data_IF_122875817733
#
_entry.id   IF_122875817733
#
_cell.length_a   1.000
_cell.length_b   1.000
_cell.length_c   1.000
_cell.angle_alpha   90.00
_cell.angle_beta   90.00
_cell.angle_gamma   90.00
#
_symmetry.space_group_name_H-M   'P 1'
#
loop_
_entity.id
_entity.type
_entity.pdbx_description
1 polymer ?
#
# COMPACT_ATOMS: atom_id res chain seq x y z
N UNK A 1 -28.67 22.28 99.55
CA UNK A 1 -29.01 21.93 97.99
C UNK A 1 -28.16 22.63 97.33
N UNK A 2 -27.11 22.08 96.65
CA UNK A 2 -26.81 22.20 95.09
C UNK A 2 -26.76 21.22 94.29
N UNK A 3 -27.62 21.10 93.00
CA UNK A 3 -27.73 20.21 91.91
C UNK A 3 -26.44 20.17 91.56
N UNK A 4 -25.46 19.08 91.70
CA UNK A 4 -24.38 18.72 90.86
C UNK A 4 -24.54 18.48 88.91
N UNK A 5 -24.58 19.75 88.16
CA UNK A 5 -24.67 19.50 86.97
C UNK A 5 -23.45 18.17 86.61
N UNK A 6 -24.44 16.94 85.89
CA UNK A 6 -23.64 15.79 85.20
C UNK A 6 -23.52 16.47 83.32
N UNK A 7 -21.92 15.99 83.29
CA UNK A 7 -21.49 15.70 82.20
C UNK A 7 -22.51 15.57 80.82
N UNK A 8 -23.03 16.46 79.78
CA UNK A 8 -23.12 16.09 78.74
C UNK A 8 -21.88 16.36 77.29
N UNK A 9 -21.13 15.91 77.55
CA UNK A 9 -20.05 16.28 76.81
C UNK A 9 -19.25 15.60 76.13
N UNK A 10 -20.23 14.21 75.73
CA UNK A 10 -19.52 13.03 74.93
C UNK A 10 -20.36 12.83 74.10
N UNK A 11 -21.69 13.50 73.55
CA UNK A 11 -22.26 12.92 72.36
C UNK A 11 -22.49 13.74 71.23
N UNK A 12 -21.14 15.01 71.37
CA UNK A 12 -20.80 15.77 69.90
C UNK A 12 -19.87 15.11 69.42
N UNK A 13 -19.35 14.18 69.19
CA UNK A 13 -18.35 13.59 68.23
C UNK A 13 -18.73 12.14 67.51
N UNK A 14 -20.23 12.46 67.08
CA UNK A 14 -21.02 11.38 66.38
C UNK A 14 -21.77 11.41 65.39
N UNK A 15 -22.10 13.11 64.90
CA UNK A 15 -22.83 13.80 64.25
C UNK A 15 -21.81 14.43 62.73
N UNK A 16 -21.12 13.33 62.58
CA UNK A 16 -20.60 13.33 61.32
C UNK A 16 -21.37 13.26 59.89
N UNK A 17 -22.32 13.72 59.79
CA UNK A 17 -23.48 13.60 58.49
C UNK A 17 -22.93 14.36 57.70
N UNK A 18 -21.82 14.52 57.06
CA UNK A 18 -21.90 15.52 55.51
C UNK A 18 -20.72 13.81 54.86
N UNK A 19 -20.59 13.02 54.57
CA UNK A 19 -20.00 12.01 53.77
C UNK A 19 -20.67 10.83 52.87
N UNK A 20 -21.91 11.41 52.58
CA UNK A 20 -22.23 10.73 51.60
C UNK A 20 -23.12 11.26 49.92
N UNK A 21 -22.82 12.20 49.71
CA UNK A 21 -23.46 13.18 48.42
C UNK A 21 -22.11 12.50 47.31
N UNK A 22 -20.96 12.54 47.74
CA UNK A 22 -19.87 13.03 46.59
C UNK A 22 -19.91 11.25 46.56
N UNK A 23 -19.61 10.66 46.98
CA UNK A 23 -19.47 9.21 46.91
C UNK A 23 -20.50 8.30 45.70
N UNK A 24 -21.66 9.17 46.19
CA UNK A 24 -22.99 8.61 45.11
C UNK A 24 -22.66 9.21 43.85
N UNK A 25 -22.42 10.24 43.63
CA UNK A 25 -21.76 10.99 42.48
C UNK A 25 -20.35 10.22 41.72
N UNK A 26 -19.67 9.36 42.33
CA UNK A 26 -18.62 9.17 41.91
C UNK A 26 -18.95 7.42 41.63
N UNK A 27 -19.40 6.99 42.08
CA UNK A 27 -20.10 5.75 41.84
C UNK A 27 -21.18 5.84 40.72
N UNK A 28 -22.22 6.59 40.07
CA UNK A 28 -22.78 7.31 39.26
C UNK A 28 -21.80 7.47 37.92
N UNK A 29 -20.75 8.19 38.02
CA UNK A 29 -19.85 8.59 36.89
C UNK A 29 -19.16 6.99 36.43
N UNK A 30 -18.83 6.76 37.39
CA UNK A 30 -18.21 4.96 37.22
C UNK A 30 -19.44 4.26 36.49
N UNK A 31 -20.52 4.03 36.81
CA UNK A 31 -21.16 2.95 35.96
C UNK A 31 -21.38 4.35 34.72
N UNK A 32 -21.04 4.87 34.71
CA UNK A 32 -21.94 6.20 33.01
C UNK A 32 -20.82 5.75 32.27
N UNK A 33 -19.37 5.17 32.77
CA UNK A 33 -17.85 5.37 31.96
C UNK A 33 -18.27 3.58 31.42
N UNK A 34 -18.54 2.56 32.63
CA UNK A 34 -18.51 1.12 32.33
C UNK A 34 -19.33 1.15 30.92
N UNK A 35 -20.71 1.51 30.99
CA UNK A 35 -21.56 1.24 30.21
C UNK A 35 -20.88 2.07 28.71
N UNK A 36 -20.38 3.31 28.70
CA UNK A 36 -20.15 3.65 27.49
C UNK A 36 -18.61 2.53 27.18
N UNK A 37 -17.88 2.34 27.89
CA UNK A 37 -17.23 0.92 27.42
C UNK A 37 -17.58 0.07 26.46
N UNK A 38 -18.40 -0.79 27.20
CA UNK A 38 -19.50 -1.88 27.06
C UNK A 38 -19.76 -1.74 25.64
N UNK A 39 -20.36 -0.45 25.35
CA UNK A 39 -21.08 0.11 24.23
C UNK A 39 -19.77 0.18 23.19
N UNK A 40 -18.76 0.95 23.36
CA UNK A 40 -17.55 0.32 22.28
C UNK A 40 -17.27 -0.38 22.23
N UNK A 41 -17.23 -1.31 22.92
CA UNK A 41 -16.60 -3.00 22.92
C UNK A 41 -17.43 -3.60 21.82
N UNK A 42 -18.73 -3.32 22.48
CA UNK A 42 -19.52 -4.38 21.38
C UNK A 42 -19.52 -3.73 19.58
N UNK A 43 -18.91 -2.34 19.80
CA UNK A 43 -19.35 -1.53 18.42
C UNK A 43 -17.76 -2.41 17.83
N UNK A 44 -16.33 -2.47 18.08
CA UNK A 44 -15.59 -2.78 18.07
C UNK A 44 -15.32 -4.35 17.38
N UNK A 45 -16.19 -4.65 18.42
CA UNK A 45 -16.70 -6.78 18.11
C UNK A 45 -17.23 -6.69 17.36
N UNK A 46 -18.58 -5.95 16.99
CA UNK A 46 -19.33 -6.17 15.38
C UNK A 46 -18.42 -5.65 14.27
N UNK A 47 -17.16 -4.40 14.32
CA UNK A 47 -16.55 -4.27 13.29
C UNK A 47 -15.37 -4.94 12.64
N UNK A 48 -14.77 -5.70 14.26
CA UNK A 48 -13.98 -7.16 13.75
C UNK A 48 -14.59 -8.13 13.15
N UNK A 49 -15.74 -8.41 13.41
CA UNK A 49 -16.99 -9.37 12.94
C UNK A 49 -16.95 -9.17 11.47
N UNK A 50 -16.94 -7.84 10.48
CA UNK A 50 -17.05 -7.75 9.16
C UNK A 50 -15.91 -7.52 9.03
N UNK A 51 -14.93 -6.98 9.19
CA UNK A 51 -13.37 -7.22 8.72
C UNK A 51 -13.51 -8.83 8.55
N UNK A 52 -13.60 -9.72 9.06
CA UNK A 52 -13.38 -10.58 8.94
C UNK A 52 -13.71 -11.48 8.06
N UNK A 53 -15.48 -11.27 7.66
CA UNK A 53 -16.23 -11.87 6.44
C UNK A 53 -15.75 -11.25 5.51
N UNK A 54 -14.90 -9.93 4.62
CA UNK A 54 -14.47 -9.48 4.16
C UNK A 54 -13.08 -10.02 3.67
N UNK A 55 -12.72 -10.13 4.88
CA UNK A 55 -10.97 -10.92 4.43
C UNK A 55 -11.32 -12.42 4.02
N UNK A 56 -12.55 -13.30 4.02
CA UNK A 56 -12.73 -14.52 3.98
C UNK A 56 -13.04 -14.43 2.35
N UNK A 57 -14.07 -13.22 2.35
CA UNK A 57 -14.41 -12.86 0.55
C UNK A 57 -12.89 -12.39 -0.30
N UNK A 58 -11.90 -11.55 0.39
CA UNK A 58 -11.06 -11.20 -0.37
C UNK A 58 -9.92 -12.93 -0.76
N UNK A 59 -9.80 -13.38 0.18
CA UNK A 59 -9.10 -14.83 0.25
C UNK A 59 -9.57 -15.72 -0.78
N UNK A 60 -10.89 -15.80 -0.87
CA UNK A 60 -12.02 -16.97 -2.03
C UNK A 60 -11.57 -16.36 -3.35
N UNK A 61 -11.80 -14.85 -3.75
CA UNK A 61 -11.90 -14.36 -4.75
C UNK A 61 -9.79 -14.07 -5.23
N UNK A 62 -9.18 -14.49 -4.09
CA UNK A 62 -7.72 -14.34 -4.91
C UNK A 62 -7.54 -16.30 -5.38
N UNK A 63 -8.31 -17.02 -4.48
CA UNK A 63 -7.86 -18.79 -4.86
C UNK A 63 -9.19 -19.09 -6.29
N UNK A 64 -10.01 -18.29 -6.21
CA UNK A 64 -10.14 -18.30 -7.93
C UNK A 64 -9.61 -18.03 -9.19
N UNK A 65 -8.99 -16.69 -8.89
CA UNK A 65 -8.13 -15.87 -9.69
C UNK A 65 -6.61 -17.02 -9.89
N UNK A 66 -5.91 -17.35 -8.86
CA UNK A 66 -5.46 -18.75 -8.74
C UNK A 66 -5.64 -19.42 -9.59
N UNK A 67 -6.68 -20.25 -9.35
CA UNK A 67 -6.97 -21.51 -10.19
C UNK A 67 -7.37 -21.29 -11.55
N UNK A 68 -7.87 -19.77 -11.89
CA UNK A 68 -7.89 -19.53 -13.53
C UNK A 68 -6.62 -19.26 -14.01
N UNK A 69 -5.55 -18.65 -13.05
CA UNK A 69 -4.17 -18.48 -13.59
C UNK A 69 -3.61 -20.26 -13.92
N UNK A 70 -3.72 -20.97 -13.26
CA UNK A 70 -3.44 -22.23 -13.29
C UNK A 70 -4.43 -22.72 -14.27
N UNK A 71 -5.58 -22.79 -14.69
CA UNK A 71 -6.18 -23.18 -15.58
C UNK A 71 -5.78 -23.10 -16.99
N UNK A 72 -5.40 -21.63 -16.98
CA UNK A 72 -5.18 -20.81 -18.12
C UNK A 72 -3.31 -21.24 -18.47
N UNK A 73 -2.29 -21.15 -17.39
CA UNK A 73 -1.50 -21.96 -17.84
C UNK A 73 -1.33 -23.20 -18.52
N UNK A 74 -2.34 -24.14 -17.86
CA UNK A 74 -2.21 -25.55 -18.88
C UNK A 74 -2.51 -25.29 -19.75
N UNK A 75 -3.83 -24.21 -20.28
CA UNK A 75 -3.85 -24.33 -21.19
C UNK A 75 -3.39 -23.19 -22.30
N UNK A 76 -2.56 -23.29 -21.86
CA UNK A 76 -1.30 -21.79 -22.51
C UNK A 76 -0.62 -22.62 -23.61
N UNK A 77 -0.51 -23.84 -23.96
CA UNK A 77 -0.27 -24.31 -25.28
C UNK A 77 -0.96 -23.54 -27.05
N UNK A 78 -0.34 -22.52 -26.71
CA UNK A 78 -0.97 -21.76 -27.96
C UNK A 78 -0.41 -22.22 -28.97
N UNK A 79 0.42 -22.50 -29.09
CA UNK A 79 1.35 -23.03 -30.43
C UNK A 79 0.83 -24.75 -30.83
N UNK A 80 0.18 -25.32 -30.06
CA UNK A 80 -1.09 -26.56 -30.61
C UNK A 80 -1.58 -25.96 -31.71
N UNK A 81 -2.93 -24.72 -31.29
CA UNK A 81 -3.39 -23.74 -32.49
C UNK A 81 -2.76 -23.13 -33.64
N UNK A 82 -1.33 -23.10 -33.87
CA UNK A 82 -0.88 -22.58 -34.38
C UNK A 82 -0.70 -23.49 -35.71
N UNK A 83 -1.39 -23.18 -37.12
CA UNK A 83 -1.16 -23.49 -38.44
C UNK A 83 0.32 -22.66 -39.13
N UNK A 84 0.80 -23.84 -40.38
CA UNK A 84 1.37 -23.25 -41.04
C UNK A 84 1.84 -21.74 -41.56
N UNK A 85 0.21 -21.46 -41.51
CA UNK A 85 0.15 -20.35 -42.26
C UNK A 85 -0.26 -18.76 -41.18
N UNK A 86 -0.60 -19.60 -40.01
CA UNK A 86 -1.27 -18.48 -38.82
C UNK A 86 -0.67 -18.65 -37.50
N UNK A 87 -0.28 -17.84 -36.72
CA UNK A 87 0.48 -17.97 -35.98
C UNK A 87 -0.01 -17.07 -34.32
N UNK A 88 -0.86 -17.51 -33.40
CA UNK A 88 -1.83 -17.01 -32.61
C UNK A 88 -0.81 -16.48 -31.71
N UNK A 89 -0.70 -14.88 -31.11
CA UNK A 89 0.20 -14.43 -30.45
C UNK A 89 -0.33 -13.42 -29.24
N UNK A 90 0.11 -14.43 -28.17
CA UNK A 90 -0.32 -13.41 -26.86
C UNK A 90 0.58 -12.79 -26.59
N UNK A 91 -0.69 -11.35 -26.53
CA UNK A 91 0.15 -10.07 -25.94
C UNK A 91 0.54 -10.35 -24.45
N UNK A 92 1.73 -10.30 -24.77
CA UNK A 92 2.81 -10.60 -23.32
C UNK A 92 3.21 -8.95 -22.95
N UNK A 93 2.87 -8.26 -22.13
CA UNK A 93 3.36 -6.72 -21.40
C UNK A 93 4.99 -7.26 -21.19
N UNK A 94 5.80 -6.98 -21.90
CA UNK A 94 7.52 -6.27 -20.82
C UNK A 94 7.40 -6.36 -19.84
N UNK A 95 6.84 -4.90 -19.74
CA UNK A 95 6.91 -4.35 -18.49
C UNK A 95 5.71 -4.45 -17.94
N UNK A 96 5.68 -4.73 -16.77
CA UNK A 96 4.68 -4.74 -15.57
C UNK A 96 4.18 -2.93 -15.32
N UNK A 97 4.64 -2.23 -15.39
CA UNK A 97 4.53 -1.14 -15.65
C UNK A 97 4.39 -0.33 -16.54
N UNK A 98 3.97 1.18 -17.09
CA UNK A 98 3.99 2.25 -17.81
C UNK A 98 5.23 2.50 -18.05
N UNK A 99 5.94 1.54 -19.04
CA UNK A 99 7.26 2.19 -19.83
C UNK A 99 7.49 3.60 -19.63
N UNK A 100 7.10 4.73 -20.41
CA UNK A 100 7.21 6.36 -20.55
C UNK A 100 7.37 6.98 -19.29
N UNK A 101 6.59 6.30 -18.83
CA UNK A 101 6.06 7.31 -17.36
C UNK A 101 7.71 6.79 -16.36
N UNK A 102 7.83 5.57 -16.35
CA UNK A 102 8.59 4.69 -15.54
C UNK A 102 9.88 5.33 -16.23
N UNK A 103 10.53 4.99 -17.54
CA UNK A 103 11.81 6.08 -17.56
C UNK A 103 11.90 7.37 -17.65
N UNK A 104 10.69 8.46 -17.80
CA UNK A 104 10.92 9.80 -17.29
C UNK A 104 10.90 10.09 -15.88
N UNK A 105 10.47 9.45 -14.92
CA UNK A 105 11.04 9.08 -13.74
C UNK A 105 12.36 8.62 -13.09
N UNK A 106 13.07 7.94 -13.82
CA UNK A 106 14.15 7.44 -13.80
C UNK A 106 15.09 8.53 -14.10
N UNK A 107 15.16 9.37 -15.33
CA UNK A 107 15.84 10.73 -16.06
C UNK A 107 15.74 11.81 -14.98
N UNK A 108 14.32 11.98 -14.06
CA UNK A 108 14.45 12.72 -13.59
C UNK A 108 14.69 12.77 -12.15
N UNK A 109 14.95 11.62 -11.24
CA UNK A 109 15.45 11.53 -10.42
C UNK A 109 17.00 11.60 -10.26
N UNK A 110 17.92 11.71 -11.67
CA UNK A 110 19.18 11.74 -11.86
C UNK A 110 19.01 12.31 -13.09
N UNK A 111 19.18 13.50 -12.75
CA UNK A 111 18.77 14.38 -14.26
C UNK A 111 20.26 15.07 -14.62
N UNK A 112 21.46 15.32 -14.06
CA UNK A 112 22.92 15.23 -14.77
C UNK A 112 23.27 14.09 -15.58
N UNK A 113 22.87 12.90 -15.03
CA UNK A 113 23.38 11.86 -15.06
C UNK A 113 23.19 11.26 -16.75
N UNK A 114 24.05 10.57 -17.87
CA UNK A 114 24.01 9.94 -18.76
C UNK A 114 23.81 8.64 -18.48
N UNK A 115 23.02 8.03 -19.19
CA UNK A 115 23.04 7.07 -18.99
C UNK A 115 23.20 5.53 -20.54
N UNK A 116 22.97 4.96 -20.19
CA UNK A 116 22.94 3.14 -21.00
C UNK A 116 21.70 2.66 -20.86
N UNK A 117 21.08 2.07 -22.81
CA UNK A 117 20.10 1.56 -22.60
C UNK A 117 19.76 0.24 -21.65
N UNK A 118 20.63 -0.59 -21.49
CA UNK A 118 20.77 -1.43 -20.36
C UNK A 118 20.79 -0.99 -18.93
N UNK A 119 21.27 0.23 -18.53
CA UNK A 119 21.01 0.78 -16.89
C UNK A 119 20.12 0.82 -16.50
N UNK A 120 18.93 1.87 -17.65
CA UNK A 120 17.81 2.07 -17.81
C UNK A 120 16.65 0.84 -17.79
N UNK A 121 16.97 -0.20 -18.06
CA UNK A 121 15.88 -1.32 -18.33
C UNK A 121 16.17 -1.68 -16.92
N UNK A 122 17.37 -2.25 -16.42
CA UNK A 122 17.44 -3.06 -15.05
C UNK A 122 16.58 -1.99 -14.29
N UNK A 123 16.75 -0.88 -13.85
CA UNK A 123 16.13 0.38 -13.20
C UNK A 123 15.09 0.31 -13.43
N UNK A 124 14.22 0.33 -14.74
CA UNK A 124 13.23 0.67 -14.72
C UNK A 124 12.41 -1.22 -14.31
N UNK A 125 13.05 -2.34 -14.76
CA UNK A 125 12.74 -3.50 -13.90
C UNK A 125 12.55 -3.44 -12.67
N UNK A 126 13.56 -3.03 -12.07
CA UNK A 126 13.28 -3.09 -10.64
C UNK A 126 12.59 -2.53 -10.28
N UNK A 127 11.78 -1.17 -10.49
CA UNK A 127 10.92 -0.42 -10.12
C UNK A 127 9.34 -1.08 -10.55
N UNK A 128 9.25 -1.79 -11.52
CA UNK A 128 8.07 -2.60 -12.12
C UNK A 128 7.97 -4.16 -11.24
N UNK A 129 8.62 -4.23 -10.32
CA UNK A 129 8.99 -5.24 -9.45
C UNK A 129 9.02 -6.83 -10.31
N UNK A 130 9.90 -6.60 -10.87
CA UNK A 130 9.97 -7.90 -11.94
C UNK A 130 11.85 -8.47 -11.93
N UNK A 131 11.53 -9.25 -12.28
CA UNK A 131 13.31 -9.77 -11.83
C UNK A 131 14.35 -9.12 -13.35
N UNK A 132 15.78 -8.90 -13.11
CA UNK A 132 16.41 -8.03 -13.25
C UNK A 132 17.00 -8.90 -14.92
N UNK A 133 16.11 -9.72 -15.46
CA UNK A 133 16.75 -10.63 -16.50
C UNK A 133 16.30 -9.77 -17.73
N UNK A 134 17.49 -8.90 -18.25
CA UNK A 134 17.65 -8.67 -19.54
C UNK A 134 17.27 -9.05 -21.04
N UNK A 135 15.46 -9.19 -21.58
CA UNK A 135 15.84 -9.46 -22.90
C UNK A 135 15.88 -8.86 -23.48
N UNK A 136 16.44 -8.92 -25.10
CA UNK A 136 16.53 -8.18 -26.05
C UNK A 136 15.55 -7.37 -25.97
N UNK A 137 14.31 -8.34 -26.32
CA UNK A 137 13.01 -7.60 -26.60
C UNK A 137 12.48 -6.40 -25.74
N UNK A 138 13.56 -6.10 -24.43
CA UNK A 138 13.05 -4.69 -23.02
C UNK A 138 14.31 -3.87 -23.74
N UNK A 139 15.16 -3.81 -24.23
CA UNK A 139 16.10 -3.47 -24.98
C UNK A 139 15.00 -2.48 -26.42
N UNK A 140 14.74 -3.24 -27.26
CA UNK A 140 13.93 -2.74 -28.51
C UNK A 140 12.54 -1.91 -27.69
N UNK A 141 11.95 -2.09 -26.62
CA UNK A 141 11.02 -1.47 -26.42
C UNK A 141 11.52 -0.09 -25.53
N UNK A 142 12.56 -0.34 -24.68
CA UNK A 142 13.33 1.05 -24.64
C UNK A 142 13.64 2.06 -25.24
N UNK A 143 14.18 1.27 -26.54
CA UNK A 143 14.64 2.13 -27.30
C UNK A 143 13.55 3.20 -28.03
N UNK A 144 12.67 2.32 -27.64
CA UNK A 144 10.93 2.76 -28.55
C UNK A 144 10.56 4.10 -27.64
N UNK A 145 10.71 3.76 -26.32
CA UNK A 145 10.45 4.73 -25.42
C UNK A 145 11.36 6.25 -25.09
N UNK A 146 12.71 6.21 -25.46
CA UNK A 146 13.37 7.11 -25.40
C UNK A 146 13.03 7.69 -26.90
N UNK A 147 12.88 7.28 -28.10
CA UNK A 147 13.04 7.63 -29.11
C UNK A 147 11.02 8.66 -29.12
N UNK A 148 10.53 8.34 -28.71
CA UNK A 148 9.59 9.07 -28.00
C UNK A 148 9.34 10.53 -27.96
N UNK A 149 10.28 10.17 -26.30
CA UNK A 149 10.77 11.40 -25.69
C UNK A 149 11.90 12.40 -25.92
N UNK A 150 12.40 11.90 -27.12
CA UNK A 150 13.41 11.94 -28.12
C UNK A 150 12.78 13.59 -29.10
N UNK A 151 11.47 12.80 -29.27
CA UNK A 151 10.58 13.18 -30.24
C UNK A 151 10.08 14.20 -29.96
N UNK A 152 9.75 14.53 -28.47
CA UNK A 152 9.56 15.50 -27.58
C UNK A 152 10.45 16.51 -27.12
N UNK A 153 11.41 16.34 -27.44
CA UNK A 153 12.54 17.20 -27.08
C UNK A 153 12.83 17.24 -25.36
N UNK A 154 12.39 16.35 -24.55
CA UNK A 154 12.56 16.17 -23.67
C UNK A 154 13.77 15.71 -23.02
N UNK A 155 14.51 14.86 -23.82
CA UNK A 155 15.86 14.03 -23.82
C UNK A 155 16.70 14.34 -24.38
N UNK A 156 18.12 14.48 -24.19
CA UNK A 156 19.24 14.59 -25.20
C UNK A 156 19.62 13.06 -25.58
N UNK A 157 20.36 12.99 -26.87
CA UNK A 157 20.80 11.77 -27.13
C UNK A 157 22.37 12.20 -27.48
N UNK A 158 23.35 11.58 -26.70
CA UNK A 158 24.65 11.55 -27.07
C UNK A 158 25.34 10.13 -27.63
N UNK A 159 25.43 10.28 -29.30
CA UNK A 159 25.75 8.97 -29.79
C UNK A 159 27.25 9.04 -30.31
N UNK A 160 28.37 9.02 -29.38
CA UNK A 160 29.73 8.73 -29.36
C UNK A 160 30.26 7.93 -30.62
N UNK A 161 29.04 6.30 -30.44
CA UNK A 161 29.25 5.65 -31.44
C UNK A 161 27.92 4.67 -31.76
N UNK A 162 27.73 3.76 -32.97
CA UNK A 162 26.46 3.13 -32.95
C UNK A 162 26.09 1.72 -31.70
N UNK A 163 27.38 1.84 -31.00
CA UNK A 163 27.31 1.10 -29.70
C UNK A 163 26.90 1.29 -28.24
N UNK A 164 27.27 2.75 -28.39
CA UNK A 164 27.24 3.22 -26.90
C UNK A 164 26.47 4.71 -26.97
N UNK A 165 25.22 4.76 -26.98
CA UNK A 165 24.27 6.02 -26.94
C UNK A 165 23.92 6.04 -25.63
N UNK A 166 24.04 7.13 -25.11
CA UNK A 166 23.66 7.61 -23.88
C UNK A 166 22.29 8.56 -24.20
N UNK A 167 21.53 8.55 -22.76
CA UNK A 167 20.65 9.49 -22.95
C UNK A 167 20.73 10.52 -21.35
N UNK A 168 20.09 11.65 -21.06
CA UNK A 168 20.15 12.37 -20.60
C UNK A 168 18.74 13.00 -20.34
N UNK A 169 18.11 13.37 -19.08
CA UNK A 169 16.94 14.28 -19.29
C UNK A 169 17.74 15.64 -20.01
N UNK A 170 17.34 16.61 -21.04
CA UNK A 170 17.06 17.75 -21.39
C UNK A 170 17.45 18.80 -20.20
N UNK A 171 18.37 19.88 -20.25
CA UNK A 171 18.26 20.95 -18.80
C UNK A 171 17.91 21.74 -20.30
N UNK A 172 16.40 22.21 -19.43
CA UNK A 172 16.25 23.68 -20.24
C UNK A 172 17.14 24.85 -19.44
N UNK A 173 17.74 25.62 -20.58
CA UNK A 173 18.77 26.56 -20.02
C UNK A 173 17.99 27.80 -19.45
#
# INVERSE_FOLDING_TARGET
>A
MPVFRRNNGLERLLAGKTQNRGKAGCLMAGKIYRSQILKKLERLEREKKQVLEHLDLVESRIRILNEALSAMEAEALTDEYSTKLYTYRTYKRRYRCKLRPAVLAELKAEPERWFTVNELVSRVLAKCGQEAEISPQHTASMRNALKHWLNKGVIERDAANVVDVKWRLKQDI
#
